data_IF_642585480384
#
_entry.id   IF_642585480384
#
_cell.length_a   1.000
_cell.length_b   1.000
_cell.length_c   1.000
_cell.angle_alpha   90.00
_cell.angle_beta   90.00
_cell.angle_gamma   90.00
#
_symmetry.space_group_name_H-M   'P 1'
#
loop_
_entity.id
_entity.type
_entity.pdbx_description
1 polymer ?
#
# COMPACT_ATOMS: atom_id res chain seq x y z
N UNK A 1 24.07 -0.89 -16.82
CA UNK A 1 22.88 0.15 -16.93
C UNK A 1 22.32 0.49 -15.68
N UNK A 2 22.52 2.14 -15.45
CA UNK A 2 21.66 2.70 -14.67
C UNK A 2 19.98 2.90 -14.88
N UNK A 3 19.37 1.94 -13.93
CA UNK A 3 17.50 2.72 -14.00
C UNK A 3 17.38 3.00 -13.68
N UNK A 4 17.08 4.48 -14.80
CA UNK A 4 16.34 5.40 -14.62
C UNK A 4 15.10 5.50 -13.72
N UNK A 5 14.96 5.45 -12.19
CA UNK A 5 14.00 5.64 -11.65
C UNK A 5 13.06 6.94 -12.05
N UNK A 6 11.82 6.58 -12.71
CA UNK A 6 10.97 7.49 -12.66
C UNK A 6 10.38 8.60 -11.68
N UNK A 7 10.05 9.26 -11.08
CA UNK A 7 9.95 9.91 -10.03
C UNK A 7 8.10 9.74 -9.95
N UNK A 8 7.69 9.52 -8.62
CA UNK A 8 6.44 8.96 -8.35
C UNK A 8 5.53 9.63 -9.36
N UNK A 9 4.11 8.94 -9.63
CA UNK A 9 3.75 9.67 -11.00
C UNK A 9 2.30 9.62 -10.20
N UNK A 10 1.97 8.64 -9.29
CA UNK A 10 0.54 8.67 -8.59
C UNK A 10 0.30 8.38 -7.30
N UNK A 11 -0.04 8.62 -6.39
CA UNK A 11 -0.17 8.43 -4.96
C UNK A 11 -1.42 7.69 -4.93
N UNK A 12 -1.95 6.59 -4.66
CA UNK A 12 -2.95 5.83 -4.56
C UNK A 12 -3.29 5.38 -3.45
N UNK A 13 -4.75 4.94 -2.40
CA UNK A 13 -4.67 4.51 -1.46
C UNK A 13 -5.04 3.33 -1.85
N UNK A 14 -4.60 1.99 -0.44
CA UNK A 14 -4.55 0.99 -0.33
C UNK A 14 -5.51 0.76 0.84
N UNK A 15 -6.62 0.31 0.50
CA UNK A 15 -7.70 0.23 1.32
C UNK A 15 -7.91 -1.18 2.23
N UNK A 16 -8.21 -1.39 3.04
CA UNK A 16 -8.59 -2.73 3.74
C UNK A 16 -9.38 -3.30 2.45
N UNK A 17 -9.53 -4.31 2.23
CA UNK A 17 -9.82 -5.99 2.28
C UNK A 17 -11.76 -6.25 2.77
N UNK A 18 -11.95 -6.15 3.84
CA UNK A 18 -12.72 -6.14 4.63
C UNK A 18 -13.44 -5.09 5.12
N UNK A 19 -12.99 -4.23 5.35
CA UNK A 19 -13.75 -3.00 5.79
C UNK A 19 -13.73 -1.68 4.97
N UNK A 20 -13.02 -1.70 3.53
CA UNK A 20 -12.76 -0.93 2.41
C UNK A 20 -12.29 0.39 3.26
N UNK A 21 -11.45 0.42 4.52
CA UNK A 21 -11.56 1.75 5.09
C UNK A 21 -9.76 2.04 4.62
N UNK A 22 -9.68 2.96 4.45
CA UNK A 22 -8.08 3.66 3.99
C UNK A 22 -7.02 3.27 4.91
N UNK A 23 -5.93 2.76 4.39
CA UNK A 23 -4.91 2.13 5.27
C UNK A 23 -3.65 2.89 5.10
N UNK A 24 -3.36 2.90 4.12
CA UNK A 24 -2.15 3.42 3.49
C UNK A 24 -1.79 4.26 2.08
N UNK A 25 -1.38 5.13 1.61
CA UNK A 25 -0.94 5.99 0.79
C UNK A 25 0.56 5.56 -0.17
N UNK A 26 0.34 4.51 -0.92
CA UNK A 26 1.73 3.99 -1.74
C UNK A 26 1.79 4.84 -3.28
N UNK A 27 2.96 4.74 -3.61
CA UNK A 27 2.77 5.56 -4.91
C UNK A 27 3.33 4.33 -6.13
N UNK A 28 2.54 4.11 -6.82
CA UNK A 28 2.49 3.13 -8.55
C UNK A 28 4.08 3.11 -8.65
N UNK A 29 4.56 3.49 -8.36
CA UNK A 29 6.28 2.70 -8.14
C UNK A 29 6.78 2.06 -7.27
N UNK A 30 6.44 1.85 -5.97
CA UNK A 30 6.65 1.29 -4.36
C UNK A 30 5.57 -0.13 -4.60
N UNK A 31 7.04 -1.80 -4.53
CA UNK A 31 6.67 -3.09 -4.29
C UNK A 31 7.00 -3.21 -2.61
N UNK A 32 6.11 -3.92 -2.05
CA UNK A 32 5.46 -3.88 -0.71
C UNK A 32 5.24 -5.24 -0.72
N UNK A 33 5.92 -6.12 0.10
CA UNK A 33 5.99 -7.65 0.35
C UNK A 33 6.50 -7.77 1.12
N UNK A 34 5.63 -8.29 2.67
CA UNK A 34 5.64 -8.59 3.87
C UNK A 34 5.61 -7.78 5.17
N UNK A 35 4.75 -6.57 4.10
CA UNK A 35 4.26 -5.75 5.03
C UNK A 35 2.41 -5.99 5.69
N UNK A 36 2.44 -5.98 6.94
CA UNK A 36 1.24 -6.23 7.54
C UNK A 36 1.00 -4.85 8.65
N UNK A 37 -0.28 -4.99 8.32
CA UNK A 37 -0.89 -3.15 8.56
C UNK A 37 -1.85 -3.50 9.54
N UNK A 38 -2.53 -3.24 10.82
CA UNK A 38 -3.37 -3.54 10.93
C UNK A 38 -4.64 -2.40 11.55
N UNK A 39 -5.80 -2.63 10.35
CA UNK A 39 -6.45 -2.05 10.10
C UNK A 39 -7.60 -1.19 11.65
N UNK A 40 -7.47 -0.03 11.77
CA UNK A 40 -7.64 0.98 12.82
C UNK A 40 -9.65 0.15 12.98
N UNK A 41 -10.13 0.15 12.34
CA UNK A 41 -11.68 0.04 11.89
C UNK A 41 -11.90 -1.66 12.44
N UNK A 42 -11.42 -2.63 11.62
CA UNK A 42 -11.72 -3.80 11.65
C UNK A 42 -11.34 -4.87 12.54
N UNK A 43 -10.27 -3.75 12.96
CA UNK A 43 -8.96 -4.55 13.95
C UNK A 43 -7.76 -5.54 13.53
N UNK A 44 -8.52 -6.07 12.28
CA UNK A 44 -7.49 -7.46 11.21
C UNK A 44 -6.08 -6.82 11.05
N UNK A 45 -5.18 -8.16 10.69
CA UNK A 45 -3.99 -8.02 10.15
C UNK A 45 -4.30 -8.02 8.64
N UNK A 46 -4.05 -7.32 7.70
CA UNK A 46 -4.05 -7.06 6.33
C UNK A 46 -2.36 -7.28 5.72
N UNK A 47 -2.37 -8.41 4.84
CA UNK A 47 -1.32 -7.76 4.32
C UNK A 47 -1.07 -6.83 3.21
N UNK A 48 -0.14 -6.06 2.79
CA UNK A 48 -0.03 -5.22 2.32
C UNK A 48 0.82 -5.56 1.08
N UNK A 49 -0.11 -5.84 -0.34
CA UNK A 49 0.84 -6.30 -1.12
C UNK A 49 0.18 -5.22 -2.05
N UNK A 50 1.55 -4.59 -2.82
CA UNK A 50 1.80 -3.71 -3.75
C UNK A 50 2.57 -4.08 -4.93
#
# INVERSE_FOLDING_TARGET
>A
MRKIQYPPIRKMWYVCPVCKTKLVIYDNTAKCTGLFIKCRTCKNEIEVKI
#
